data_IF_044029825508
#
_entry.id   IF_044029825508
#
_cell.length_a   1.000
_cell.length_b   1.000
_cell.length_c   1.000
_cell.angle_alpha   90.00
_cell.angle_beta   90.00
_cell.angle_gamma   90.00
#
_symmetry.space_group_name_H-M   'P 1'
#
loop_
_entity.id
_entity.type
_entity.pdbx_description
1 polymer ?
#
# COMPACT_ATOMS: atom_id res chain seq x y z
N UNK A 1 27.99 17.04 -3.19
CA UNK A 1 27.22 16.05 -2.93
C UNK A 1 25.94 16.89 -3.54
N UNK A 2 24.89 17.10 -4.56
CA UNK A 2 24.42 18.30 -4.46
C UNK A 2 23.24 17.92 -4.09
N UNK A 3 21.96 18.56 -3.21
CA UNK A 3 20.77 18.30 -2.84
C UNK A 3 19.98 17.79 -3.89
N UNK A 4 19.30 16.94 -4.86
CA UNK A 4 19.07 16.23 -5.35
C UNK A 4 17.05 16.71 -4.97
N UNK A 5 16.56 17.74 -5.50
CA UNK A 5 15.25 18.14 -4.84
C UNK A 5 14.13 17.21 -5.50
N UNK A 6 13.65 16.23 -4.94
CA UNK A 6 12.93 14.96 -5.18
C UNK A 6 11.42 15.86 -6.81
N UNK A 7 11.30 15.42 -7.13
CA UNK A 7 10.28 15.73 -8.49
C UNK A 7 9.10 15.29 -8.09
N UNK A 8 8.16 15.95 -8.55
CA UNK A 8 6.71 16.40 -8.00
C UNK A 8 6.09 14.80 -8.72
N UNK A 9 6.57 14.31 -9.46
CA UNK A 9 6.36 12.39 -9.93
C UNK A 9 6.51 11.36 -8.67
N UNK A 10 8.04 11.72 -8.04
CA UNK A 10 8.54 11.10 -7.59
C UNK A 10 7.96 11.20 -5.92
N UNK A 11 7.93 12.32 -5.46
CA UNK A 11 7.10 12.50 -4.45
C UNK A 11 5.25 12.21 -4.45
N UNK A 12 4.59 11.96 -5.57
CA UNK A 12 3.66 11.80 -5.67
C UNK A 12 3.26 9.97 -5.83
N UNK A 13 4.70 9.37 -5.80
CA UNK A 13 4.81 8.09 -5.98
C UNK A 13 5.22 7.78 -4.22
N UNK A 14 6.13 8.54 -3.59
CA UNK A 14 6.36 8.17 -2.63
C UNK A 14 4.63 8.48 -1.35
N UNK A 15 3.78 9.43 -1.83
CA UNK A 15 2.73 9.34 -1.33
C UNK A 15 2.07 8.34 -2.03
N UNK A 16 1.77 7.36 -2.71
CA UNK A 16 1.15 6.28 -3.22
C UNK A 16 1.40 5.23 -2.65
N UNK A 17 2.73 5.10 -2.09
CA UNK A 17 3.34 4.05 -1.36
C UNK A 17 2.96 4.15 0.30
N UNK A 18 2.63 5.12 0.81
CA UNK A 18 2.34 5.43 1.83
C UNK A 18 0.82 5.46 2.32
N UNK A 19 -0.09 5.46 1.03
CA UNK A 19 -1.26 5.42 0.83
C UNK A 19 -1.46 4.12 0.82
N UNK A 20 -1.01 2.89 0.33
CA UNK A 20 -0.72 1.46 0.35
C UNK A 20 -0.40 0.84 1.74
N UNK A 21 0.41 1.43 2.58
CA UNK A 21 0.55 1.28 4.04
C UNK A 21 -0.58 1.54 4.62
N UNK A 22 -0.97 2.72 4.54
CA UNK A 22 -2.13 3.18 5.61
C UNK A 22 -3.60 2.24 5.11
N UNK A 23 -3.59 2.01 4.17
CA UNK A 23 -4.76 0.27 3.54
C UNK A 23 -4.00 -0.72 4.36
N UNK A 24 -3.46 -1.04 4.38
CA UNK A 24 -3.02 -2.02 5.29
C UNK A 24 -2.92 -1.97 6.53
N UNK A 25 -2.95 -0.58 7.27
CA UNK A 25 -2.92 -0.92 8.73
C UNK A 25 -4.45 -0.10 9.18
N UNK A 26 -5.12 0.52 8.72
CA UNK A 26 -6.22 0.85 9.02
C UNK A 26 -7.54 -0.11 9.89
N UNK A 27 -7.07 -1.31 8.55
CA UNK A 27 -8.14 -2.24 9.13
C UNK A 27 -7.94 -2.42 10.39
N UNK A 28 -6.74 -3.03 10.49
CA UNK A 28 -5.98 -4.06 11.94
C UNK A 28 -6.60 -3.38 12.94
N UNK A 29 -6.01 -1.81 12.80
CA UNK A 29 -6.18 -0.48 13.82
C UNK A 29 -8.32 -0.67 14.47
N UNK A 30 -8.76 -0.89 13.15
CA UNK A 30 -10.10 -0.60 13.17
C UNK A 30 -10.97 -1.82 14.16
N UNK A 31 -10.26 -3.44 13.67
CA UNK A 31 -10.45 -4.65 14.20
C UNK A 31 -10.19 -4.77 15.90
N UNK A 32 -9.24 -3.90 15.74
CA UNK A 32 -8.78 -4.05 17.22
C UNK A 32 -9.54 -3.17 18.34
N UNK A 33 -9.34 -2.22 17.99
CA UNK A 33 -11.03 -1.18 18.43
C UNK A 33 -11.74 -2.09 18.47
N UNK A 34 -12.58 -2.36 17.42
CA UNK A 34 -14.21 -3.24 17.76
C UNK A 34 -13.78 -4.39 18.87
N UNK A 35 -12.94 -5.10 18.55
CA UNK A 35 -12.28 -6.19 19.94
C UNK A 35 -12.38 -5.65 20.92
N UNK A 36 -11.51 -4.49 21.30
CA UNK A 36 -12.22 -4.35 22.76
C UNK A 36 -13.39 -3.70 22.97
N UNK A 37 -14.17 -3.27 22.03
CA UNK A 37 -15.75 -2.58 22.49
C UNK A 37 -16.86 -4.01 23.04
N UNK A 38 -16.26 -4.91 21.80
CA UNK A 38 -17.32 -5.97 22.14
C UNK A 38 -17.29 -7.20 22.92
N UNK A 39 -15.56 -6.90 22.98
CA UNK A 39 -14.78 -8.26 23.88
C UNK A 39 -14.68 -9.53 22.77
N UNK A 40 -14.60 -9.43 21.46
CA UNK A 40 -13.97 -10.33 20.58
C UNK A 40 -13.29 -10.43 20.12
N UNK A 41 -12.10 -10.14 21.28
CA UNK A 41 -10.81 -9.67 20.80
C UNK A 41 -10.40 -11.47 20.57
N UNK A 42 -9.12 -11.51 19.69
CA UNK A 42 -8.56 -11.21 18.41
C UNK A 42 -9.70 -11.01 17.34
N UNK A 43 -10.76 -11.25 17.38
CA UNK A 43 -11.33 -12.26 15.84
C UNK A 43 -11.25 -11.22 15.20
N UNK A 44 -12.04 -9.90 14.81
CA UNK A 44 -11.76 -8.41 14.09
C UNK A 44 -10.61 -8.38 13.52
N UNK A 45 -9.84 -8.17 14.71
CA UNK A 45 -8.20 -7.65 14.24
C UNK A 45 -7.49 -8.34 13.34
N UNK A 46 -8.20 -10.23 13.41
CA UNK A 46 -7.38 -11.20 12.77
C UNK A 46 -8.21 -10.89 11.01
N UNK A 47 -9.29 -10.24 11.33
CA UNK A 47 -10.01 -10.19 10.26
C UNK A 47 -9.20 -8.79 9.32
N UNK A 48 -9.41 -8.13 10.17
CA UNK A 48 -8.86 -6.91 9.85
C UNK A 48 -7.13 -6.91 8.92
N UNK A 49 -6.75 -7.88 9.47
CA UNK A 49 -5.10 -8.49 8.61
C UNK A 49 -5.36 -9.03 7.63
N UNK A 50 -6.19 -9.68 7.36
CA UNK A 50 -6.82 -10.68 5.89
C UNK A 50 -7.23 -9.73 5.39
N UNK A 51 -7.92 -8.92 5.59
CA UNK A 51 -8.58 -7.52 4.52
C UNK A 51 -7.59 -6.57 3.98
N UNK A 52 -6.93 -5.77 5.24
CA UNK A 52 -5.62 -5.05 4.97
C UNK A 52 -4.64 -5.39 3.96
N UNK A 53 -4.48 -6.96 4.43
CA UNK A 53 -3.07 -7.26 3.73
C UNK A 53 -3.84 -6.94 2.15
N UNK A 54 -4.95 -8.17 1.96
CA UNK A 54 -5.57 -8.42 0.83
C UNK A 54 -5.72 -7.42 -0.15
N UNK A 55 -6.26 -6.49 0.35
CA UNK A 55 -6.49 -5.22 -0.34
C UNK A 55 -5.02 -4.03 -0.34
N UNK A 56 -4.29 -4.14 -0.06
CA UNK A 56 -3.07 -3.37 0.00
C UNK A 56 -1.95 -4.16 -1.08
N UNK A 57 -2.23 -5.32 -1.06
CA UNK A 57 -1.50 -6.62 -1.80
C UNK A 57 -1.93 -6.07 -2.91
N UNK A 58 -3.08 -6.29 -3.40
CA UNK A 58 -3.47 -6.07 -4.86
C UNK A 58 -2.93 -4.72 -5.54
N UNK A 59 -3.30 -3.58 -4.55
CA UNK A 59 -2.96 -2.02 -5.04
C UNK A 59 -1.54 -1.91 -5.26
N UNK A 60 -0.89 -2.19 -4.21
CA UNK A 60 0.61 -2.63 -4.73
C UNK A 60 1.01 -3.05 -5.58
N UNK A 61 0.68 -4.25 -6.21
CA UNK A 61 0.76 -5.12 -7.57
C UNK A 61 0.16 -4.16 -8.67
N UNK A 62 -0.68 -3.25 -8.64
CA UNK A 62 -1.47 -2.87 -9.10
C UNK A 62 -0.76 -1.23 -9.92
N UNK A 63 0.33 -0.90 -8.91
CA UNK A 63 1.58 0.68 -8.63
C UNK A 63 2.38 -0.20 -9.42
N UNK A 64 2.83 -1.07 -8.73
CA UNK A 64 4.21 -1.70 -9.61
C UNK A 64 4.11 -2.31 -11.10
N UNK A 65 2.72 -2.50 -12.04
CA UNK A 65 2.57 -2.88 -13.26
C UNK A 65 2.63 -1.79 -14.24
N UNK A 66 3.86 -2.07 -15.15
CA UNK A 66 4.04 -0.95 -15.96
C UNK A 66 3.13 -0.63 -17.18
N UNK A 67 2.41 0.57 -17.32
CA UNK A 67 1.55 1.21 -18.39
C UNK A 67 1.46 -0.15 -19.42
N UNK A 68 0.41 -0.58 -19.86
CA UNK A 68 0.24 -1.59 -21.66
C UNK A 68 0.34 -1.10 -21.84
N UNK A 69 1.21 -0.97 -23.04
CA UNK A 69 2.07 -0.55 -24.37
C UNK A 69 3.42 0.30 -24.28
N UNK A 70 4.25 0.36 -23.60
CA UNK A 70 5.43 0.69 -23.55
C UNK A 70 6.55 -0.53 -24.19
N UNK A 71 6.43 -0.16 -25.22
CA UNK A 71 7.83 -1.51 -26.28
C UNK A 71 9.07 -1.57 -25.21
N UNK A 72 9.27 -2.66 -24.83
CA UNK A 72 10.56 -3.57 -24.47
C UNK A 72 11.80 -2.43 -24.55
N UNK A 73 12.33 -1.63 -23.49
CA UNK A 73 13.34 -1.09 -23.38
C UNK A 73 14.63 -1.73 -24.53
N UNK A 74 14.66 -1.10 -25.43
CA UNK A 74 15.53 -1.85 -26.53
C UNK A 74 16.79 -1.77 -25.98
N UNK A 75 17.45 -3.62 -26.01
CA UNK A 75 18.62 -3.51 -24.78
C UNK A 75 19.93 -3.13 -25.67
N UNK A 76 19.85 -1.87 -26.67
CA UNK A 76 21.18 -1.04 -27.70
C UNK A 76 20.90 0.02 -27.06
N UNK A 77 21.89 0.49 -25.97
CA UNK A 77 22.91 1.51 -26.05
C UNK A 77 23.24 1.75 -24.65
#
# INVERSE_FOLDING_TARGET
MGERVPSPRELGRYLALGQVGLEMALPIAVGAWLDSRWGTSPWLAIAGVIIGFTVGMVHLWLLLRPPPGQPPADGTQ
#
